data_IF_665876264224
#
_entry.id   IF_665876264224
#
_cell.length_a   1.000
_cell.length_b   1.000
_cell.length_c   1.000
_cell.angle_alpha   90.00
_cell.angle_beta   90.00
_cell.angle_gamma   90.00
#
_symmetry.space_group_name_H-M   'P 1'
#
loop_
_entity.id
_entity.type
_entity.pdbx_description
1 polymer ?
#
# COMPACT_ATOMS: atom_id res chain seq x y z
N UNK A 1 -39.88 -10.91 8.61
CA UNK A 1 -39.54 -12.04 8.36
C UNK A 1 -38.13 -11.76 7.48
N UNK A 2 -36.71 -11.71 8.37
CA UNK A 2 -35.68 -11.33 7.64
C UNK A 2 -34.73 -13.16 7.54
N UNK A 3 -34.80 -13.89 8.02
CA UNK A 3 -34.26 -15.31 8.26
C UNK A 3 -34.42 -16.72 7.57
N UNK A 4 -35.40 -16.35 6.03
CA UNK A 4 -35.69 -17.29 5.73
C UNK A 4 -34.38 -17.59 4.46
N UNK A 5 -34.08 -16.28 4.14
CA UNK A 5 -32.98 -15.94 2.82
C UNK A 5 -31.75 -15.83 3.12
N UNK A 6 -31.71 -15.64 3.78
CA UNK A 6 -30.25 -14.97 4.85
C UNK A 6 -29.41 -15.98 5.41
N UNK A 7 -28.75 -16.91 4.25
CA UNK A 7 -27.58 -17.79 4.96
C UNK A 7 -26.40 -17.15 5.12
N UNK A 8 -26.17 -17.15 6.83
CA UNK A 8 -25.24 -16.44 7.45
C UNK A 8 -23.48 -17.28 7.26
N UNK A 9 -23.46 -18.08 7.02
CA UNK A 9 -22.27 -19.36 6.58
C UNK A 9 -22.09 -18.76 5.17
N UNK A 10 -22.89 -18.34 4.62
CA UNK A 10 -22.73 -18.07 2.92
C UNK A 10 -22.25 -16.66 2.42
N UNK A 11 -22.72 -15.50 3.72
CA UNK A 11 -22.50 -14.26 4.24
C UNK A 11 -21.38 -14.32 4.28
N UNK A 12 -21.38 -14.87 5.24
CA UNK A 12 -19.42 -15.36 6.40
C UNK A 12 -18.63 -15.47 4.67
N UNK A 13 -18.61 -16.54 4.25
CA UNK A 13 -17.92 -16.84 2.69
C UNK A 13 -17.86 -15.61 2.05
N UNK A 14 -18.89 -15.36 1.43
CA UNK A 14 -19.08 -13.76 0.64
C UNK A 14 -18.01 -12.67 1.08
N UNK A 15 -17.93 -12.47 2.51
CA UNK A 15 -17.28 -11.39 3.26
C UNK A 15 -15.74 -11.65 3.19
N UNK A 16 -15.63 -12.84 3.47
CA UNK A 16 -13.91 -13.41 3.33
C UNK A 16 -13.50 -13.87 1.98
N UNK A 17 -14.74 -13.86 0.78
CA UNK A 17 -13.92 -13.46 -0.42
C UNK A 17 -13.46 -12.00 -0.79
N UNK A 18 -14.25 -11.36 -0.22
CA UNK A 18 -14.28 -9.78 -0.79
C UNK A 18 -13.32 -9.34 0.11
N UNK A 19 -12.74 -9.98 1.50
CA UNK A 19 -11.73 -9.47 1.75
C UNK A 19 -10.50 -9.68 1.36
N UNK A 20 -10.47 -11.52 0.59
CA UNK A 20 -9.53 -11.77 0.10
C UNK A 20 -8.82 -11.46 -1.01
N UNK A 21 -10.37 -11.00 -1.58
CA UNK A 21 -10.10 -10.06 -2.68
C UNK A 21 -9.14 -8.85 -2.93
N UNK A 22 -9.78 -8.28 -1.90
CA UNK A 22 -9.01 -6.91 -1.62
C UNK A 22 -7.49 -7.14 -1.62
N UNK A 23 -7.36 -8.23 -0.70
CA UNK A 23 -5.64 -8.44 -0.29
C UNK A 23 -5.21 -8.72 -1.14
N UNK A 24 -5.64 -9.60 -2.39
CA UNK A 24 -5.18 -9.76 -3.74
C UNK A 24 -4.87 -9.23 -4.24
N UNK A 25 -5.70 -7.92 -4.63
CA UNK A 25 -5.94 -6.53 -5.37
C UNK A 25 -4.07 -6.11 -4.94
N UNK A 26 -4.28 -5.70 -3.71
CA UNK A 26 -3.29 -4.92 -2.91
C UNK A 26 -1.65 -5.91 -3.45
N UNK A 27 -1.98 -7.03 -3.32
CA UNK A 27 -0.82 -7.61 -3.02
C UNK A 27 -0.37 -8.11 -4.68
N UNK A 28 -1.20 -8.17 -5.63
CA UNK A 28 -1.03 -7.56 -7.27
C UNK A 28 -0.88 -6.35 -7.26
N UNK A 29 -0.95 -5.33 -6.96
CA UNK A 29 -0.28 -3.84 -7.48
C UNK A 29 0.86 -3.97 -6.99
N UNK A 30 1.49 -4.51 -5.32
CA UNK A 30 2.83 -4.06 -4.94
C UNK A 30 3.46 -5.01 -5.72
N UNK A 31 3.32 -6.23 -6.11
CA UNK A 31 4.20 -6.42 -7.40
C UNK A 31 4.67 -6.48 -8.25
N UNK A 32 3.34 -5.30 -9.02
CA UNK A 32 3.42 -4.77 -10.60
C UNK A 32 4.76 -3.64 -10.40
N UNK A 33 4.50 -2.75 -9.05
CA UNK A 33 5.22 -1.31 -8.94
C UNK A 33 6.70 -1.59 -8.50
N UNK A 34 6.82 -3.12 -7.54
CA UNK A 34 8.20 -3.61 -7.22
C UNK A 34 7.98 -3.06 -5.62
N UNK A 35 7.52 -2.02 -5.44
CA UNK A 35 7.15 -0.69 -4.04
C UNK A 35 5.88 -1.78 -3.35
N UNK A 36 6.84 -1.45 -2.48
CA UNK A 36 5.85 -2.35 -0.83
C UNK A 36 4.90 -1.04 0.02
N UNK A 37 5.31 -0.24 -0.56
CA UNK A 37 4.41 1.14 -0.38
C UNK A 37 3.19 1.47 -1.52
N UNK A 38 2.43 1.23 -1.69
CA UNK A 38 1.74 1.49 -3.14
C UNK A 38 0.08 2.74 -3.04
N UNK A 39 -0.36 2.57 -1.80
CA UNK A 39 -0.95 3.45 -1.33
C UNK A 39 -0.90 4.55 -1.00
N UNK A 40 -0.60 5.40 -1.45
CA UNK A 40 -0.64 7.25 -1.15
C UNK A 40 -1.85 7.51 -0.54
N UNK A 41 -2.75 7.35 -0.68
CA UNK A 41 -3.90 7.65 -0.25
C UNK A 41 -4.46 7.01 1.54
N UNK A 42 -4.00 6.03 1.91
CA UNK A 42 -3.83 5.36 3.25
C UNK A 42 -2.51 5.71 3.79
N UNK A 43 -1.66 6.11 3.31
CA UNK A 43 -0.21 6.51 4.29
C UNK A 43 0.66 7.61 3.23
N UNK A 44 -0.25 8.52 3.32
CA UNK A 44 0.15 10.00 2.91
C UNK A 44 1.02 10.22 3.78
N UNK A 45 1.38 10.04 4.85
CA UNK A 45 2.18 10.29 5.73
C UNK A 45 3.56 9.22 5.68
N UNK A 46 3.49 7.80 5.20
CA UNK A 46 4.67 7.09 4.90
C UNK A 46 5.03 7.39 3.49
N UNK A 47 4.35 7.84 2.67
CA UNK A 47 4.83 8.76 1.48
C UNK A 47 5.75 9.60 1.63
N UNK A 48 5.36 10.88 2.41
CA UNK A 48 5.75 12.37 2.84
C UNK A 48 7.04 11.37 3.43
N UNK A 49 7.31 10.81 4.51
CA UNK A 49 8.09 10.40 4.93
C UNK A 49 9.69 9.83 4.18
N UNK A 50 9.27 8.64 3.18
CA UNK A 50 9.43 8.35 1.77
C UNK A 50 10.37 8.98 0.99
N UNK A 51 9.67 9.93 0.32
CA UNK A 51 10.02 11.13 -0.35
C UNK A 51 11.30 12.37 0.12
N UNK A 52 10.95 12.50 1.35
CA UNK A 52 11.83 13.19 2.68
C UNK A 52 13.53 12.16 2.65
N UNK A 53 13.04 11.21 3.01
CA UNK A 53 14.22 10.32 2.91
C UNK A 53 14.90 10.23 1.31
N UNK A 54 14.14 10.13 0.39
CA UNK A 54 14.91 10.44 -0.52
C UNK A 54 15.59 11.79 -0.92
N UNK A 55 14.66 12.91 -1.06
CA UNK A 55 15.26 13.99 -0.96
C UNK A 55 16.35 14.00 -0.34
N UNK A 56 16.52 13.84 0.60
CA UNK A 56 17.74 13.75 2.14
C UNK A 56 19.00 13.20 1.90
N UNK A 57 18.91 12.08 0.94
CA UNK A 57 20.00 11.02 0.31
C UNK A 57 20.39 11.55 -1.08
N UNK A 58 19.64 12.40 -1.75
CA UNK A 58 20.27 12.98 -2.94
C UNK A 58 20.43 13.87 -2.96
N UNK A 59 20.39 14.63 -1.73
CA UNK A 59 20.85 16.31 -1.10
C UNK A 59 22.22 15.73 -0.47
N UNK A 60 22.51 14.46 -0.37
CA UNK A 60 23.91 14.17 0.41
C UNK A 60 24.72 14.09 -0.61
N UNK A 61 24.52 12.82 -1.35
CA UNK A 61 24.61 12.88 -2.46
C UNK A 61 25.54 14.00 -3.18
N UNK A 62 24.62 15.23 -3.23
CA UNK A 62 24.89 16.32 -4.06
C UNK A 62 26.08 16.97 -3.58
N UNK A 63 25.75 17.23 -2.04
CA UNK A 63 26.41 17.89 -1.02
C UNK A 63 28.33 17.25 -1.49
N UNK A 64 27.92 15.60 -1.30
CA UNK A 64 29.21 15.23 -1.17
C UNK A 64 29.84 15.50 -2.18
N UNK A 65 29.39 15.70 -3.57
CA UNK A 65 30.04 16.34 -4.97
C UNK A 65 30.34 17.60 -4.82
N UNK A 66 29.45 18.61 -3.85
CA UNK A 66 30.56 19.54 -3.76
C UNK A 66 31.20 19.82 -2.95
N UNK A 67 32.03 18.68 -1.97
CA UNK A 67 33.09 18.79 -1.39
C UNK A 67 34.48 18.20 -2.13
N UNK A 68 34.15 17.99 -2.68
CA UNK A 68 35.30 17.47 -3.68
C UNK A 68 36.05 18.15 -4.78
N UNK A 69 35.01 19.27 -5.01
CA UNK A 69 36.00 20.58 -5.72
C UNK A 69 36.08 21.70 -5.13
#
# INVERSE_FOLDING_TARGET
>A
MLSINTNNASMAAVNAISKSSSSLSTSMERLATGNRINSSADDAAGKQIANRLTAQSSGMGVARSEQHQ
#
